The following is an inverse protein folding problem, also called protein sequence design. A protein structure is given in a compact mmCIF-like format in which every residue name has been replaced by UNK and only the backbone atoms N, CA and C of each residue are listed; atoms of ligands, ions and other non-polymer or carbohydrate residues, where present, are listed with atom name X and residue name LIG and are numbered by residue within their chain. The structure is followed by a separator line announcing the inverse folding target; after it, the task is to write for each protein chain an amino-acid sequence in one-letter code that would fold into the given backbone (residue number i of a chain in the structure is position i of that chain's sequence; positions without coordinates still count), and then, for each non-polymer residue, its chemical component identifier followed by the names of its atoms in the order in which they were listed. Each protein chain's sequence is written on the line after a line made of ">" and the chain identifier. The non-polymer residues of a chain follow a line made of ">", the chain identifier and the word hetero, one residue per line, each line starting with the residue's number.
data_IF_060928901157
#
_entry.id   IF_060928901157
#
_cell.length_a   1.000
_cell.length_b   1.000
_cell.length_c   1.000
_cell.angle_alpha   90.00
_cell.angle_beta   90.00
_cell.angle_gamma   90.00
#
_symmetry.space_group_name_H-M   'P 1'
#
loop_
_entity.id
_entity.type
_entity.pdbx_description
1 polymer ?
#
# COMPACT_ATOMS: atom_id res chain seq x y z
N UNK A 1 -33.69 67.24 -8.77
CA UNK A 1 -32.56 66.20 -7.76
C UNK A 1 -33.50 64.91 -7.39
N UNK A 2 -33.02 63.82 -7.75
CA UNK A 2 -34.53 62.40 -7.58
C UNK A 2 -33.02 61.55 -7.51
N UNK A 3 -32.60 61.25 -6.23
CA UNK A 3 -32.17 59.95 -5.63
C UNK A 3 -32.49 58.82 -5.98
N UNK A 4 -32.31 57.52 -6.37
CA UNK A 4 -32.50 56.44 -6.86
C UNK A 4 -32.25 55.55 -5.94
N UNK A 5 -32.44 55.03 -4.90
CA UNK A 5 -31.88 53.64 -3.83
C UNK A 5 -32.17 52.58 -4.64
N UNK A 6 -30.60 51.82 -3.95
CA UNK A 6 -30.93 50.56 -4.65
C UNK A 6 -31.14 49.72 -4.04
N UNK A 7 -31.84 48.94 -4.50
CA UNK A 7 -32.46 47.76 -3.34
C UNK A 7 -31.18 46.52 -2.30
N UNK A 8 -31.17 46.42 -1.43
CA UNK A 8 -30.42 45.67 -0.77
C UNK A 8 -30.23 44.25 -0.97
N UNK A 9 -28.76 43.67 -1.48
CA UNK A 9 -28.48 42.43 -1.80
C UNK A 9 -28.91 41.09 -0.39
N UNK A 10 -29.27 40.16 -1.28
CA UNK A 10 -29.92 39.66 -0.43
C UNK A 10 -28.54 38.04 0.09
N UNK A 11 -28.28 38.03 1.19
CA UNK A 11 -27.25 37.06 1.47
C UNK A 11 -27.75 35.78 0.98
N UNK A 12 -26.42 35.33 0.82
CA UNK A 12 -26.43 34.16 0.48
C UNK A 12 -26.79 32.79 1.27
N UNK A 13 -27.18 31.72 0.58
CA UNK A 13 -27.70 30.53 1.80
C UNK A 13 -26.40 30.37 2.42
N UNK A 14 -26.07 30.14 3.82
CA UNK A 14 -24.80 29.72 4.38
C UNK A 14 -24.54 27.74 3.61
N UNK A 15 -23.45 27.53 3.74
CA UNK A 15 -23.01 26.21 2.87
C UNK A 15 -23.27 25.58 4.15
N UNK A 16 -24.24 24.45 3.60
CA UNK A 16 -24.74 23.26 4.67
C UNK A 16 -23.16 22.72 5.24
N UNK A 17 -22.90 22.58 6.77
CA UNK A 17 -21.30 22.07 6.97
C UNK A 17 -21.47 20.26 6.31
N UNK A 18 -21.23 20.04 5.39
CA UNK A 18 -21.25 18.61 4.95
C UNK A 18 -20.37 17.97 5.93
N UNK A 19 -20.89 16.55 6.37
CA UNK A 19 -20.07 16.13 7.23
C UNK A 19 -18.50 15.78 7.21
N UNK A 20 -17.57 16.74 7.67
CA UNK A 20 -16.45 16.61 7.40
C UNK A 20 -15.89 15.26 8.46
N UNK A 21 -15.51 14.38 7.64
CA UNK A 21 -15.26 12.86 8.46
C UNK A 21 -14.14 13.39 9.47
N UNK A 22 -13.79 13.03 10.44
CA UNK A 22 -12.52 13.45 11.76
C UNK A 22 -11.85 12.85 10.84
N UNK A 23 -10.59 13.33 11.10
CA UNK A 23 -9.33 12.98 9.69
C UNK A 23 -8.64 11.25 10.46
N UNK A 24 -9.04 11.14 11.70
CA UNK A 24 -8.59 10.05 12.61
C UNK A 24 -9.48 8.81 12.29
N UNK A 25 -10.49 9.23 11.88
CA UNK A 25 -12.17 7.98 11.42
C UNK A 25 -11.87 7.42 10.07
N UNK A 26 -10.86 8.34 8.58
CA UNK A 26 -10.89 7.88 7.56
C UNK A 26 -9.89 7.46 7.92
N UNK A 27 -8.40 7.67 8.50
CA UNK A 27 -7.05 6.82 8.40
C UNK A 27 -7.13 5.66 9.30
N UNK A 28 -8.08 5.15 10.08
CA UNK A 28 -8.51 4.04 10.30
C UNK A 28 -9.21 3.02 9.61
N UNK A 29 -10.07 4.08 8.81
CA UNK A 29 -10.97 2.94 7.97
C UNK A 29 -9.86 2.45 6.74
N UNK A 30 -8.98 3.42 6.59
CA UNK A 30 -7.64 3.15 5.26
C UNK A 30 -6.66 1.55 5.68
N UNK A 31 -6.26 1.92 6.90
CA UNK A 31 -5.84 0.94 7.67
C UNK A 31 -6.82 -0.37 7.93
N UNK A 32 -7.88 -0.45 8.37
CA UNK A 32 -8.79 -1.65 8.38
C UNK A 32 -9.20 -2.10 6.71
N UNK A 33 -9.55 -1.46 5.74
CA UNK A 33 -9.10 -1.27 4.60
C UNK A 33 -7.98 -3.07 3.88
N UNK A 34 -7.00 -1.78 4.22
CA UNK A 34 -5.53 -2.52 4.29
C UNK A 34 -5.42 -3.87 4.98
N UNK A 35 -6.06 -4.30 5.84
CA UNK A 35 -5.81 -5.32 7.31
C UNK A 35 -6.90 -6.41 6.13
N UNK A 36 -7.54 -6.02 5.74
CA UNK A 36 -8.49 -6.50 5.08
C UNK A 36 -8.01 -7.32 4.41
N UNK A 37 -7.59 -6.69 2.90
CA UNK A 37 -6.89 -7.03 2.44
C UNK A 37 -5.72 -8.02 2.59
N UNK A 38 -5.01 -7.89 3.18
CA UNK A 38 -4.06 -8.59 3.80
C UNK A 38 -4.07 -9.92 4.25
N UNK A 39 -5.08 -10.13 4.79
CA UNK A 39 -5.80 -11.26 5.31
C UNK A 39 -6.34 -11.99 3.72
N UNK A 40 -7.44 -10.95 3.23
CA UNK A 40 -7.52 -11.73 1.69
C UNK A 40 -6.62 -12.73 1.06
N UNK A 41 -5.48 -11.80 0.93
CA UNK A 41 -4.12 -12.50 0.48
C UNK A 41 -3.74 -13.61 0.73
N UNK A 42 -3.34 -13.22 2.40
CA UNK A 42 -3.29 -14.64 3.21
C UNK A 42 -3.79 -15.69 2.60
N UNK A 43 -5.29 -15.28 2.64
CA UNK A 43 -6.20 -16.74 2.69
C UNK A 43 -5.82 -17.40 1.19
N UNK A 44 -6.08 -16.58 -0.13
CA UNK A 44 -5.46 -16.91 -1.41
C UNK A 44 -4.02 -17.84 -0.91
N UNK A 45 -2.98 -16.89 -0.55
CA UNK A 45 -1.99 -17.61 -0.52
C UNK A 45 -1.71 -19.52 0.14
N UNK A 46 -2.32 -19.25 1.14
CA UNK A 46 -2.75 -20.55 2.09
C UNK A 46 -3.52 -21.44 0.96
N UNK A 47 -4.86 -20.93 0.47
CA UNK A 47 -5.61 -22.14 -0.08
C UNK A 47 -4.31 -22.79 -1.28
N UNK A 48 -3.79 -21.57 -1.83
CA UNK A 48 -2.63 -22.26 -2.86
C UNK A 48 -1.69 -23.04 -2.82
N UNK A 49 -1.05 -22.81 -1.79
CA UNK A 49 -0.14 -23.92 -0.47
C UNK A 49 -0.79 -25.23 -0.73
N UNK A 50 -1.94 -25.29 -0.46
CA UNK A 50 -2.77 -26.68 0.32
C UNK A 50 -2.58 -27.07 -0.89
N UNK A 51 -3.54 -26.76 -2.44
CA UNK A 51 -3.90 -27.35 -3.14
C UNK A 51 -2.87 -27.89 -4.28
N UNK A 52 -2.00 -26.97 -4.18
CA UNK A 52 -0.81 -27.18 -5.23
C UNK A 52 0.92 -27.79 -4.85
N UNK A 53 0.62 -27.45 -3.79
CA UNK A 53 2.19 -28.54 -2.78
C UNK A 53 2.48 -27.56 -1.95
N UNK A 54 3.68 -28.11 -1.25
CA UNK A 54 5.34 -27.06 -1.11
C UNK A 54 5.48 -26.51 -1.73
N UNK A 55 6.10 -26.64 -2.93
CA UNK A 55 6.38 -24.97 -3.74
C UNK A 55 5.51 -24.74 -3.89
N UNK A 56 4.07 -24.37 -3.99
CA UNK A 56 3.63 -22.85 -4.41
C UNK A 56 3.54 -22.43 -2.37
N UNK A 57 3.51 -23.32 -1.41
CA UNK A 57 3.54 -22.35 0.02
C UNK A 57 5.00 -22.06 0.19
N UNK A 58 6.39 -22.12 -0.71
CA UNK A 58 7.76 -21.67 -0.42
C UNK A 58 7.36 -20.45 -0.83
N UNK A 59 7.18 -20.54 -2.64
CA UNK A 59 7.05 -18.96 -3.38
C UNK A 59 6.33 -18.44 -2.90
N UNK A 60 4.76 -18.46 -1.74
CA UNK A 60 4.29 -17.48 -1.39
C UNK A 60 5.10 -16.82 0.15
N UNK A 61 5.73 -17.75 0.77
CA UNK A 61 6.51 -17.50 1.82
C UNK A 61 7.54 -16.69 1.18
N UNK A 62 8.50 -16.85 0.31
CA UNK A 62 9.61 -16.27 -0.10
C UNK A 62 9.29 -14.98 -0.72
N UNK A 63 8.03 -15.17 -1.69
CA UNK A 63 7.41 -13.22 -2.20
C UNK A 63 6.81 -13.06 -0.40
N UNK A 64 6.47 -13.32 0.22
CA UNK A 64 6.13 -12.62 1.22
C UNK A 64 7.22 -11.98 2.25
N UNK A 65 8.87 -12.14 1.88
CA UNK A 65 9.11 -12.08 2.69
C UNK A 65 10.67 -11.21 1.78
N UNK A 66 10.28 -11.40 0.34
CA UNK A 66 11.32 -10.89 -1.00
C UNK A 66 11.42 -8.97 -0.32
N UNK A 67 10.33 -7.69 -0.32
CA UNK A 67 10.01 -7.17 -0.09
C UNK A 67 11.43 -6.63 0.92
N UNK A 68 11.29 -7.28 1.89
CA UNK A 68 12.19 -6.61 2.91
C UNK A 68 14.06 -6.75 2.91
N UNK A 69 14.17 -7.62 2.41
CA UNK A 69 15.56 -7.96 1.38
C UNK A 69 16.39 -6.69 1.05
N UNK A 70 15.16 -6.12 0.61
CA UNK A 70 15.71 -4.84 0.08
C UNK A 70 15.58 -3.44 0.78
N UNK A 71 15.72 -3.55 1.97
CA UNK A 71 16.67 -3.06 2.94
C UNK A 71 18.17 -3.61 2.85
N UNK A 72 18.56 -4.62 2.62
CA UNK A 72 20.06 -5.26 2.41
C UNK A 72 20.77 -4.46 1.66
N UNK A 73 20.57 -3.46 0.67
CA UNK A 73 20.97 -2.42 -0.12
C UNK A 73 21.30 -1.61 0.19
N UNK A 74 21.25 -1.18 1.40
CA UNK A 74 21.70 0.48 2.29
C UNK A 74 21.73 -0.30 3.45
N UNK A 75 22.45 -1.56 3.86
CA UNK A 75 22.92 -2.01 5.18
C UNK A 75 24.18 -1.86 5.33
N UNK A 76 24.98 -1.78 4.66
CA UNK A 76 26.33 -0.68 4.86
C UNK A 76 26.40 0.68 5.32
N UNK A 77 24.96 1.34 5.02
CA UNK A 77 25.31 2.64 5.26
C UNK A 77 24.40 3.06 6.48
N UNK A 78 23.82 2.05 7.45
CA UNK A 78 22.63 1.71 7.86
C UNK A 78 23.02 2.55 9.10
N UNK A 79 24.33 2.73 9.69
CA UNK A 79 24.97 3.46 10.45
C UNK A 79 25.31 4.64 10.37
N UNK A 80 25.10 4.92 9.37
CA UNK A 80 24.92 6.35 9.25
C UNK A 80 23.95 7.50 9.46
N UNK A 81 22.72 6.73 9.25
CA UNK A 81 21.08 7.31 8.96
C UNK A 81 20.44 7.91 10.17
N UNK A 82 19.57 8.31 10.38
CA UNK A 82 18.95 8.70 11.52
C UNK A 82 18.14 7.72 11.93
N UNK A 83 17.19 7.22 13.14
CA UNK A 83 16.01 6.09 13.41
C UNK A 83 15.11 6.52 12.83
N UNK A 84 14.44 5.77 11.90
CA UNK A 84 13.35 5.71 11.04
C UNK A 84 13.69 6.47 8.85
N UNK A 85 14.88 6.35 8.99
CA UNK A 85 15.72 6.63 8.15
C UNK A 85 15.84 5.56 6.86
N UNK A 86 15.67 5.42 6.11
CA UNK A 86 16.14 4.58 5.26
C UNK A 86 17.23 5.22 4.46
N UNK A 87 18.44 4.18 4.12
CA UNK A 87 19.85 4.77 3.59
C UNK A 87 19.47 5.31 1.77
N UNK A 88 19.41 6.34 1.45
CA UNK A 88 19.34 7.09 0.27
C UNK A 88 19.19 5.82 -1.04
N UNK A 89 20.35 4.83 -0.86
CA UNK A 89 20.63 3.88 -1.85
C UNK A 89 19.45 2.69 -1.55
N UNK A 90 19.01 2.65 -0.70
CA UNK A 90 18.11 1.50 -0.52
C UNK A 90 16.77 2.05 -1.18
N UNK A 91 16.40 3.22 -0.68
CA UNK A 91 14.81 3.94 -1.15
C UNK A 91 14.25 3.37 -2.34
N UNK A 92 15.35 3.78 -3.97
CA UNK A 92 14.24 2.91 -4.71
C UNK A 92 14.06 1.39 -5.35
N UNK A 93 15.10 1.05 -4.27
CA UNK A 93 15.01 -0.84 -4.28
C UNK A 93 13.34 -0.60 -3.68
N UNK A 94 13.64 -0.38 -2.29
CA UNK A 94 12.32 -0.32 -1.07
C UNK A 94 10.68 -0.01 -2.03
N UNK A 95 11.16 1.01 -2.59
CA UNK A 95 10.04 1.58 -3.02
C UNK A 95 9.25 0.84 -4.00
N UNK A 96 9.69 0.21 -5.23
CA UNK A 96 9.81 -0.55 -6.10
C UNK A 96 9.04 -1.73 -5.37
N UNK A 97 9.57 -2.49 -4.28
CA UNK A 97 9.31 -4.07 -3.94
C UNK A 97 7.52 -3.26 -3.36
N UNK A 98 7.90 -2.22 -2.47
CA UNK A 98 7.00 -1.66 -1.63
C UNK A 98 5.47 -1.39 -2.68
N UNK A 99 5.56 -1.45 -4.15
CA UNK A 99 4.32 -0.52 -4.72
C UNK A 99 3.32 -1.23 -4.56
N UNK A 100 1.95 -1.69 -4.19
CA UNK A 100 1.21 -2.63 -4.53
C UNK A 100 0.20 -2.71 -6.02
N UNK A 101 0.74 -2.07 -6.80
CA UNK A 101 0.45 -1.57 -8.47
C UNK A 101 1.08 -2.56 -8.80
N UNK A 102 1.95 -3.29 -8.64
CA UNK A 102 3.11 -4.08 -9.02
C UNK A 102 2.53 -5.83 -9.06
N UNK A 103 2.50 -5.68 -7.78
CA UNK A 103 1.53 -7.49 -7.72
C UNK A 103 0.55 -7.54 -8.34
N UNK A 104 -0.36 -6.45 -8.35
CA UNK A 104 -1.73 -6.13 -9.07
C UNK A 104 -2.31 -6.35 -9.93
N UNK A 105 -0.89 -5.59 -10.68
CA UNK A 105 -0.72 -5.99 -12.21
C UNK A 105 -0.48 -7.16 -12.65
N UNK A 106 0.76 -7.56 -11.50
CA UNK A 106 1.35 -8.86 -12.57
C UNK A 106 -0.17 -10.26 -12.02
N UNK A 107 -0.44 -10.33 -11.45
CA UNK A 107 -1.89 -10.90 -10.84
C UNK A 107 -3.03 -10.74 -11.93
N UNK A 108 -3.19 -9.65 -12.26
CA UNK A 108 -4.34 -8.86 -13.50
C UNK A 108 -3.88 -10.14 -14.28
N UNK A 109 -2.60 -9.59 -15.01
CA UNK A 109 -1.84 -10.44 -16.27
C UNK A 109 -2.09 -11.83 -15.97
N UNK A 110 -1.65 -12.72 -15.22
CA UNK A 110 -1.76 -13.67 -14.69
C UNK A 110 -3.44 -14.22 -15.25
N UNK A 111 -3.82 -13.64 -14.56
CA UNK A 111 -5.44 -14.21 -15.19
C UNK A 111 -6.28 -13.91 -16.72
N UNK A 112 -5.28 -13.51 -17.33
CA UNK A 112 -5.68 -13.04 -18.78
C UNK A 112 -4.84 -13.68 -19.95
N UNK A 113 -3.88 -13.89 -19.55
CA UNK A 113 -2.48 -14.77 -19.95
C UNK A 113 -3.34 -16.25 -20.16
N UNK A 114 -2.78 -16.83 -20.96
CA UNK A 114 -2.93 -18.57 -20.76
C UNK A 114 -1.43 -19.19 -20.25
N UNK A 115 -1.13 -18.64 -19.10
CA UNK A 115 -0.32 -19.66 -18.35
C UNK A 115 -0.80 -19.64 -16.73
N UNK A 116 -0.66 -21.38 -16.60
CA UNK A 116 -1.20 -21.52 -14.95
C UNK A 116 -0.25 -22.50 -14.66
N UNK A 117 0.67 -21.25 -13.75
CA UNK A 117 1.11 -21.86 -12.86
C UNK A 117 1.30 -21.41 -11.41
N UNK A 118 0.22 -22.21 -10.38
CA UNK A 118 -0.03 -22.09 -9.27
C UNK A 118 0.85 -21.49 -8.51
N UNK A 119 2.11 -22.03 -8.38
CA UNK A 119 3.45 -21.09 -7.32
C UNK A 119 3.49 -20.29 -7.93
N UNK A 120 3.94 -19.67 -8.60
CA UNK A 120 4.11 -18.05 -9.05
C UNK A 120 3.10 -16.82 -8.61
N UNK A 121 1.81 -18.01 -8.57
CA UNK A 121 0.60 -16.77 -8.34
C UNK A 121 0.81 -16.95 -6.79
N UNK A 122 0.60 -18.36 -5.95
CA UNK A 122 0.87 -17.89 -4.81
C UNK A 122 1.96 -16.84 -4.35
N UNK A 123 2.92 -16.85 -4.50
CA UNK A 123 4.02 -15.99 -4.94
C UNK A 123 3.63 -14.60 -4.85
N UNK A 124 2.84 -14.13 -5.74
CA UNK A 124 2.22 -12.97 -6.03
C UNK A 124 1.27 -12.56 -4.90
N UNK A 125 0.32 -13.79 -4.23
CA UNK A 125 -0.39 -13.43 -3.06
C UNK A 125 0.28 -13.39 -2.09
N UNK A 126 1.58 -13.87 -2.16
CA UNK A 126 2.35 -13.41 -0.63
C UNK A 126 3.12 -12.26 -0.59
N UNK A 127 3.10 -12.15 -1.91
CA UNK A 127 3.40 -10.50 -1.91
C UNK A 127 2.92 -9.25 -1.93
N UNK A 128 1.46 -9.10 -1.48
CA UNK A 128 0.04 -8.11 -2.10
C UNK A 128 -0.01 -8.27 -0.60
N UNK A 129 -0.02 -9.33 -0.03
CA UNK A 129 -0.38 -9.91 1.37
C UNK A 129 0.27 -8.90 2.39
N UNK A 130 2.08 -9.11 2.23
CA UNK A 130 3.18 -8.26 3.14
C UNK A 130 2.74 -6.85 2.59
N UNK A 131 2.93 -6.37 1.56
CA UNK A 131 2.36 -4.86 1.29
C UNK A 131 1.38 -4.05 2.18
N UNK A 132 -0.03 -5.15 2.07
CA UNK A 132 -1.21 -4.85 2.75
C UNK A 132 -0.84 -4.64 3.92
N UNK A 133 0.03 -5.45 4.90
CA UNK A 133 -0.21 -5.48 6.09
C UNK A 133 0.88 -4.36 7.00
N UNK A 134 2.25 -3.85 5.77
CA UNK A 134 2.83 -3.09 5.97
C UNK A 134 1.77 -1.49 6.03
N UNK A 135 0.94 -1.86 5.17
CA UNK A 135 -0.42 -0.09 5.21
C UNK A 135 -1.23 0.06 6.30
N UNK A 136 -1.15 -1.28 6.70
CA UNK A 136 -2.53 -1.65 7.74
C UNK A 136 -1.85 -1.45 8.94
N UNK A 137 -0.61 -1.53 9.15
CA UNK A 137 0.63 -0.92 10.68
C UNK A 137 0.89 0.76 10.55
N UNK A 138 0.64 0.70 9.30
CA UNK A 138 1.02 2.56 8.84
C UNK A 138 2.06 2.58 8.78
N UNK A 139 2.96 1.27 8.13
CA UNK A 139 4.31 1.62 6.97
C UNK A 139 3.92 2.47 6.02
N UNK A 140 4.35 2.53 4.82
CA UNK A 140 4.17 3.15 3.53
C UNK A 140 6.01 3.56 2.76
N UNK A 141 5.57 4.17 1.47
CA UNK A 141 6.78 4.40 0.83
C UNK A 141 7.66 5.42 1.13
N UNK A 142 8.96 5.33 1.09
CA UNK A 142 10.21 6.31 1.23
C UNK A 142 10.11 7.60 0.39
N UNK A 143 10.22 8.76 1.11
CA UNK A 143 10.84 9.90 0.32
C UNK A 143 12.03 9.60 -0.62
N UNK A 144 12.78 10.92 -0.86
CA UNK A 144 13.91 10.32 -1.68
C UNK A 144 15.19 10.41 -0.47
N UNK A 145 14.67 11.55 0.41
CA UNK A 145 15.68 11.13 1.93
C UNK A 145 15.29 9.88 2.81
N UNK A 146 14.37 9.47 2.29
CA UNK A 146 14.19 7.97 3.35
C UNK A 146 13.75 7.62 4.45
N UNK A 147 12.90 8.78 4.79
CA UNK A 147 11.76 8.99 5.18
C UNK A 147 10.19 8.62 4.74
N UNK A 148 9.52 8.11 6.09
CA UNK A 148 7.99 7.68 5.40
C UNK A 148 7.42 8.97 4.77
N UNK A 149 6.85 8.53 3.92
CA UNK A 149 5.52 9.65 2.60
C UNK A 149 4.38 9.20 4.24
N UNK A 150 3.75 10.34 4.90
CA UNK A 150 2.41 10.31 5.39
C UNK A 150 1.21 10.68 4.34
#
# INVERSE_FOLDING_TARGET
>A
MSSITAPAAKPAPAASPGLAAKPGLARTAIRAAWLANALFWTAFAVLEGVNHGWFAALLAVAFFIAPDLTFLAGARDAHKVEKGQLPPRAVPYYNAAHRALIPVALIVTYTVVPFTWAPIFAGMCGWLAHISFDRAFGYGLRTKDGFQRR
#
